data_IF_723904299839
#
_entry.id   IF_723904299839
#
_cell.length_a   1.000
_cell.length_b   1.000
_cell.length_c   1.000
_cell.angle_alpha   90.00
_cell.angle_beta   90.00
_cell.angle_gamma   90.00
#
_symmetry.space_group_name_H-M   'P 1'
#
loop_
_entity.id
_entity.type
_entity.pdbx_description
1 polymer ?
#
# COMPACT_ATOMS: atom_id res chain seq x y z
N UNK A 1 -0.24 -4.05 56.21
CA UNK A 1 -1.32 -4.36 55.11
C UNK A 1 -0.97 -2.79 54.56
N UNK A 2 -0.90 -2.39 53.47
CA UNK A 2 -0.67 -1.04 53.16
C UNK A 2 -1.09 -0.92 51.62
N UNK A 3 -2.56 -0.86 51.64
CA UNK A 3 -3.11 -1.07 50.11
C UNK A 3 -2.68 0.66 49.43
N UNK A 4 -2.02 0.67 48.47
CA UNK A 4 -2.15 1.79 47.43
C UNK A 4 -2.91 1.87 46.39
N UNK A 5 -4.25 2.75 46.81
CA UNK A 5 -5.04 3.00 46.10
C UNK A 5 -4.44 4.06 45.23
N UNK A 6 -4.44 3.68 43.87
CA UNK A 6 -4.41 4.23 42.57
C UNK A 6 -5.01 5.22 42.00
N UNK A 7 -5.13 6.68 42.10
CA UNK A 7 -6.59 6.97 41.49
C UNK A 7 -6.88 6.67 39.94
N UNK A 8 -8.13 6.36 40.06
CA UNK A 8 -9.00 6.51 38.70
C UNK A 8 -9.16 7.44 37.84
N UNK A 9 -8.48 7.71 36.88
CA UNK A 9 -8.45 9.08 36.07
C UNK A 9 -9.67 8.77 34.93
N UNK A 10 -10.97 9.73 35.66
CA UNK A 10 -12.01 9.35 34.49
C UNK A 10 -11.92 9.93 33.11
N UNK A 11 -12.80 9.23 32.48
CA UNK A 11 -12.10 8.95 31.01
C UNK A 11 -12.92 10.25 30.61
N UNK A 12 -13.34 10.94 31.07
CA UNK A 12 -13.74 12.44 30.73
C UNK A 12 -12.39 13.16 30.54
N UNK A 13 -11.33 13.27 32.01
CA UNK A 13 -10.22 13.70 31.93
C UNK A 13 -9.05 13.09 30.65
N UNK A 14 -8.87 12.05 30.20
CA UNK A 14 -8.28 11.79 29.36
C UNK A 14 -8.85 12.00 27.75
N UNK A 15 -10.01 12.38 28.11
CA UNK A 15 -11.10 13.12 26.16
C UNK A 15 -10.15 14.66 26.05
N UNK A 16 -10.56 14.86 27.63
CA UNK A 16 -9.79 16.61 27.67
C UNK A 16 -8.48 16.66 27.34
N UNK A 17 -7.50 15.64 28.24
CA UNK A 17 -6.03 16.08 27.46
C UNK A 17 -5.55 15.75 26.03
N UNK A 18 -6.63 14.83 25.19
CA UNK A 18 -6.28 14.08 23.81
C UNK A 18 -6.93 15.29 23.43
N UNK A 19 -7.95 15.96 23.99
CA UNK A 19 -8.59 17.31 23.09
C UNK A 19 -7.15 18.62 22.66
N UNK A 20 -6.65 18.79 24.24
CA UNK A 20 -6.01 19.78 24.07
C UNK A 20 -4.28 19.68 23.51
N UNK A 21 -4.39 18.31 23.67
CA UNK A 21 -2.94 17.62 22.38
C UNK A 21 -3.10 17.60 21.18
N UNK A 22 -4.35 17.79 20.52
CA UNK A 22 -5.14 18.20 19.39
C UNK A 22 -4.91 19.57 18.97
N UNK A 23 -5.65 19.98 19.37
CA UNK A 23 -5.82 21.63 19.48
C UNK A 23 -4.46 22.02 19.30
N UNK A 24 -3.56 21.68 20.23
CA UNK A 24 -2.01 22.07 20.42
C UNK A 24 -1.08 21.68 18.85
N UNK A 25 -0.92 20.35 18.57
CA UNK A 25 -1.05 20.09 17.43
C UNK A 25 -1.20 21.06 16.10
N UNK A 26 -2.93 21.21 16.14
CA UNK A 26 -3.44 22.21 14.73
C UNK A 26 -3.09 23.78 14.83
N UNK A 27 -2.47 24.17 16.17
CA UNK A 27 -2.27 25.58 16.50
C UNK A 27 -0.69 25.60 16.00
N UNK A 28 0.21 24.17 16.34
CA UNK A 28 1.69 24.60 15.69
C UNK A 28 1.61 24.23 14.41
N UNK A 29 0.74 23.47 13.53
CA UNK A 29 0.41 23.31 11.87
C UNK A 29 0.24 24.90 11.23
N UNK A 30 -0.60 25.29 11.68
CA UNK A 30 -1.20 26.92 11.98
C UNK A 30 0.23 27.64 11.88
N UNK A 31 0.67 27.85 12.95
CA UNK A 31 1.77 28.74 13.02
C UNK A 31 3.28 28.28 11.45
N UNK A 32 3.56 26.91 11.22
CA UNK A 32 4.37 26.76 10.34
C UNK A 32 3.79 27.01 9.32
N UNK A 33 2.43 27.16 8.76
CA UNK A 33 1.64 27.72 7.69
C UNK A 33 2.15 29.39 7.77
N UNK A 34 1.39 29.88 8.05
CA UNK A 34 1.66 31.16 8.94
C UNK A 34 3.27 31.58 8.37
N UNK A 35 3.81 30.96 9.07
CA UNK A 35 5.72 31.38 8.68
C UNK A 35 5.94 30.74 7.48
N UNK A 36 5.12 30.05 6.90
CA UNK A 36 5.44 29.69 4.86
C UNK A 36 4.92 31.13 4.34
N UNK A 37 3.76 31.69 4.55
CA UNK A 37 3.01 32.75 4.04
C UNK A 37 3.93 34.11 4.08
N UNK A 38 4.08 34.25 5.22
CA UNK A 38 5.27 35.18 5.44
C UNK A 38 6.71 35.10 4.72
N UNK A 39 7.31 34.17 4.86
CA UNK A 39 8.40 33.65 3.71
C UNK A 39 8.29 33.89 2.79
N UNK A 40 6.81 33.47 1.64
CA UNK A 40 6.42 33.45 0.63
C UNK A 40 6.11 35.44 0.44
N UNK A 41 6.01 35.97 1.30
CA UNK A 41 5.03 37.21 0.94
C UNK A 41 6.66 38.23 1.52
N UNK A 42 7.74 37.56 1.55
CA UNK A 42 8.73 38.28 1.83
C UNK A 42 9.76 38.30 0.38
N UNK A 43 9.73 37.13 0.56
CA UNK A 43 10.62 36.56 -1.11
C UNK A 43 9.97 37.44 -2.02
N UNK A 44 8.41 37.41 -2.44
CA UNK A 44 7.92 38.32 -3.29
C UNK A 44 7.85 40.37 -3.13
N UNK A 45 8.21 40.19 -2.08
CA UNK A 45 8.47 41.79 -1.60
C UNK A 45 10.16 42.17 -2.38
N UNK A 46 11.25 41.07 -1.94
CA UNK A 46 12.31 41.23 -2.51
C UNK A 46 12.33 41.64 -3.91
N UNK A 47 11.55 40.53 -4.61
CA UNK A 47 11.41 40.57 -5.87
C UNK A 47 10.68 41.71 -6.73
N UNK A 48 9.57 42.47 -6.18
CA UNK A 48 8.95 43.31 -6.47
C UNK A 48 10.22 44.66 -6.28
N UNK A 49 10.81 44.74 -5.62
CA UNK A 49 11.85 46.13 -4.84
C UNK A 49 13.17 45.63 -5.87
N UNK A 50 13.64 44.45 -6.31
CA UNK A 50 14.27 44.28 -7.55
C UNK A 50 13.83 44.82 -8.81
N UNK A 51 12.02 44.36 -9.26
CA UNK A 51 11.68 45.19 -10.38
C UNK A 51 11.61 46.51 -10.27
N UNK A 52 11.81 47.14 -9.47
CA UNK A 52 11.42 48.42 -8.76
C UNK A 52 13.20 49.18 -8.87
N UNK A 53 14.06 48.69 -9.34
CA UNK A 53 15.60 49.46 -8.92
C UNK A 53 15.71 49.16 -10.59
N UNK A 54 15.24 48.43 -11.53
CA UNK A 54 15.43 48.48 -12.88
C UNK A 54 15.01 49.56 -13.57
N UNK A 55 14.13 50.08 -13.19
CA UNK A 55 13.56 50.90 -14.36
C UNK A 55 14.33 52.65 -13.79
N UNK A 56 15.50 52.72 -13.28
CA UNK A 56 16.45 54.02 -12.94
C UNK A 56 17.84 54.00 -13.64
N UNK A 57 17.83 53.01 -14.75
CA UNK A 57 19.11 52.80 -15.66
C UNK A 57 18.69 52.59 -17.40
N UNK A 58 17.69 53.42 -17.44
CA UNK A 58 17.82 53.23 -19.36
C UNK A 58 18.44 54.28 -20.16
N UNK A 59 19.66 53.61 -20.23
CA UNK A 59 20.55 54.34 -21.47
C UNK A 59 21.52 52.99 -22.09
N UNK A 60 20.66 53.03 -23.09
CA UNK A 60 22.08 51.88 -24.21
C UNK A 60 21.87 52.97 -25.73
N UNK A 61 23.11 52.20 -26.25
CA UNK A 61 22.90 52.12 -27.31
C UNK A 61 23.45 50.97 -28.04
N UNK A 62 23.06 50.38 -29.07
CA UNK A 62 23.20 49.47 -30.05
C UNK A 62 24.44 49.25 -31.33
N UNK A 63 25.32 48.29 -31.08
CA UNK A 63 25.86 47.52 -32.26
C UNK A 63 25.82 46.45 -32.58
N UNK A 64 25.61 46.47 -33.92
CA UNK A 64 25.16 45.15 -34.15
C UNK A 64 26.70 44.10 -35.08
N UNK A 65 26.13 42.59 -34.55
CA UNK A 65 27.19 41.90 -34.80
C UNK A 65 26.75 41.20 -35.86
N UNK A 66 28.13 41.05 -37.16
CA UNK A 66 27.59 40.70 -38.25
C UNK A 66 28.64 39.59 -38.45
N UNK A 67 28.46 38.10 -38.98
CA UNK A 67 29.39 37.06 -38.96
C UNK A 67 29.76 37.47 -40.12
N UNK A 68 31.21 37.08 -40.58
CA UNK A 68 32.26 35.87 -40.93
C UNK A 68 33.35 35.44 -41.09
N UNK A 69 33.59 33.96 -40.91
CA UNK A 69 34.89 33.44 -40.78
C UNK A 69 35.84 34.01 -42.54
N UNK A 70 37.06 33.52 -42.43
CA UNK A 70 38.18 32.99 -43.05
C UNK A 70 39.18 34.20 -43.99
N UNK A 71 40.21 33.71 -43.89
CA UNK A 71 41.56 33.31 -43.87
C UNK A 71 42.64 33.74 -44.62
N UNK A 72 43.36 32.80 -44.36
CA UNK A 72 45.05 32.94 -45.56
C UNK A 72 45.96 34.51 -45.47
N UNK A 73 46.79 34.32 -45.42
CA UNK A 73 48.00 34.01 -45.37
C UNK A 73 49.19 34.48 -45.77
N UNK A 74 50.80 34.32 -45.40
CA UNK A 74 51.87 34.19 -45.81
C UNK A 74 52.55 35.68 -45.74
N UNK A 75 53.75 35.26 -44.58
CA UNK A 75 55.52 35.73 -44.98
C UNK A 75 55.45 37.07 -45.01
N UNK A 76 56.39 37.94 -44.42
CA UNK A 76 57.96 38.17 -44.82
C UNK A 76 58.94 37.77 -43.45
N UNK A 77 59.96 37.62 -43.90
CA UNK A 77 61.46 37.49 -42.66
C UNK A 77 62.21 39.40 -43.24
N UNK A 78 62.55 40.00 -42.43
CA UNK A 78 63.87 40.32 -42.13
C UNK A 78 63.70 41.28 -40.84
N UNK A 79 65.23 41.21 -40.27
CA UNK A 79 65.96 42.06 -39.77
C UNK A 79 65.95 43.39 -39.42
N UNK A 80 66.08 43.51 -38.25
CA UNK A 80 67.53 44.51 -38.26
C UNK A 80 67.78 44.68 -36.45
N UNK A 81 69.00 44.87 -36.66
CA UNK A 81 69.87 44.87 -35.50
C UNK A 81 70.10 46.26 -34.90
N UNK A 82 70.14 46.19 -33.67
CA UNK A 82 70.93 47.75 -32.63
C UNK A 82 70.56 49.24 -32.50
N UNK A 83 71.19 49.34 -31.33
CA UNK A 83 70.77 50.34 -31.00
C UNK A 83 69.70 51.10 -30.08
N UNK A 84 69.81 50.98 -28.66
CA UNK A 84 70.04 52.11 -27.93
C UNK A 84 70.18 51.92 -26.46
N UNK A 85 71.24 52.11 -25.96
CA UNK A 85 72.08 52.30 -24.59
C UNK A 85 71.43 53.90 -24.20
N UNK A 86 70.47 54.08 -23.36
CA UNK A 86 70.30 54.86 -22.35
C UNK A 86 69.12 54.64 -21.66
N UNK A 87 69.19 54.48 -20.24
CA UNK A 87 69.16 55.40 -19.06
C UNK A 87 69.30 54.70 -17.92
N UNK A 88 70.64 54.75 -17.49
CA UNK A 88 70.81 54.70 -16.26
C UNK A 88 70.46 55.76 -15.45
N UNK A 89 69.34 55.40 -14.73
CA UNK A 89 68.90 56.79 -13.82
C UNK A 89 67.69 56.25 -12.54
N UNK A 90 68.21 55.62 -11.91
CA UNK A 90 67.74 55.33 -10.59
C UNK A 90 68.94 56.30 -9.39
N UNK A 91 67.43 58.05 -9.47
CA UNK A 91 67.51 58.72 -8.43
C UNK A 91 66.50 59.53 -8.32
N UNK A 92 65.69 59.00 -7.80
CA UNK A 92 63.82 60.16 -7.63
C UNK A 92 62.52 59.58 -7.69
N UNK A 93 62.76 58.25 -7.11
CA UNK A 93 61.33 57.83 -6.69
C UNK A 93 60.15 58.74 -5.54
N UNK A 94 59.83 60.19 -6.59
CA UNK A 94 59.26 61.32 -5.73
C UNK A 94 58.51 60.35 -4.26
N UNK A 95 58.86 61.44 -3.20
CA UNK A 95 58.18 60.90 -1.87
C UNK A 95 56.43 60.98 -2.17
N UNK A 96 55.74 61.45 -2.50
CA UNK A 96 54.91 60.87 -3.40
C UNK A 96 54.39 59.48 -3.78
N UNK A 97 54.88 58.95 -5.01
CA UNK A 97 55.38 57.51 -5.40
C UNK A 97 55.43 56.33 -4.12
N UNK A 98 56.44 56.73 -2.85
CA UNK A 98 56.57 55.81 -2.14
C UNK A 98 54.97 56.14 -1.23
N UNK A 99 54.79 57.34 -1.01
CA UNK A 99 53.27 57.20 -0.41
C UNK A 99 52.03 56.15 -0.61
N UNK A 100 52.13 56.78 -2.25
CA UNK A 100 51.18 56.00 -3.15
C UNK A 100 51.28 53.96 -3.02
N UNK A 101 52.50 53.90 -3.05
CA UNK A 101 52.70 52.51 -2.82
C UNK A 101 52.41 51.90 -1.57
N UNK A 102 53.03 53.04 -0.18
CA UNK A 102 52.48 52.71 1.12
C UNK A 102 50.93 52.35 1.19
N UNK A 103 49.88 53.22 0.94
CA UNK A 103 48.93 53.29 1.18
C UNK A 103 48.11 51.88 -0.45
N UNK A 104 48.49 51.69 -1.32
CA UNK A 104 48.29 50.29 -1.87
C UNK A 104 48.77 49.22 -1.11
N UNK A 105 49.88 49.08 -0.42
CA UNK A 105 50.16 47.74 -0.03
C UNK A 105 49.25 48.24 1.49
N UNK A 106 48.40 49.08 2.17
CA UNK A 106 48.01 48.90 3.37
C UNK A 106 46.42 48.74 2.99
N UNK A 107 45.65 49.02 1.82
CA UNK A 107 44.37 48.18 1.24
C UNK A 107 44.89 47.09 0.77
N UNK A 108 45.98 46.69 0.66
CA UNK A 108 46.00 45.44 0.14
C UNK A 108 46.10 44.45 1.64
N UNK A 109 46.83 44.83 2.33
CA UNK A 109 46.42 44.30 4.30
C UNK A 109 45.60 44.19 3.86
N UNK A 110 44.34 45.26 4.42
CA UNK A 110 42.91 45.24 4.79
C UNK A 110 42.09 44.50 3.76
N UNK A 111 42.01 44.25 2.11
CA UNK A 111 41.22 43.41 2.08
C UNK A 111 42.09 41.67 2.10
N UNK A 112 43.14 41.65 2.23
CA UNK A 112 43.48 40.63 2.61
C UNK A 112 42.91 40.14 4.16
N UNK A 113 42.80 40.97 5.14
CA UNK A 113 42.43 41.16 6.56
C UNK A 113 40.45 40.66 6.62
N UNK A 114 40.20 41.29 5.44
CA UNK A 114 38.21 41.30 5.32
C UNK A 114 38.57 39.99 4.46
N UNK A 115 39.06 39.52 3.81
CA UNK A 115 38.82 38.46 2.89
C UNK A 115 39.41 36.95 3.98
N UNK A 116 40.20 36.77 5.10
CA UNK A 116 40.24 35.98 5.89
C UNK A 116 39.04 36.24 6.81
N UNK A 117 38.46 37.08 7.14
CA UNK A 117 37.38 37.08 8.82
C UNK A 117 36.27 36.15 7.32
N UNK A 118 35.94 37.01 6.33
CA UNK A 118 34.96 36.25 5.48
C UNK A 118 35.14 34.57 5.53
N UNK A 119 36.56 34.05 5.28
CA UNK A 119 37.08 32.41 5.24
C UNK A 119 37.06 32.18 6.28
N UNK A 120 37.10 32.74 7.56
CA UNK A 120 37.04 32.06 8.67
C UNK A 120 35.50 32.03 9.46
N UNK A 121 34.52 32.73 8.52
CA UNK A 121 33.02 32.65 8.70
C UNK A 121 32.72 31.97 8.12
N UNK A 122 33.02 31.46 6.92
CA UNK A 122 32.53 30.57 5.96
C UNK A 122 33.03 29.05 6.37
N UNK A 123 33.96 29.13 6.92
CA UNK A 123 34.53 27.71 7.65
C UNK A 123 33.74 27.82 8.85
N UNK A 124 33.54 28.28 9.81
CA UNK A 124 32.63 27.99 10.98
C UNK A 124 30.81 27.75 10.48
N UNK A 125 30.58 28.52 9.21
CA UNK A 125 29.36 27.85 8.53
C UNK A 125 29.05 26.18 8.22
N UNK A 126 30.21 26.06 7.43
CA UNK A 126 30.75 24.89 6.90
C UNK A 126 30.92 23.78 7.93
N UNK A 127 31.35 23.87 9.03
CA UNK A 127 31.36 23.03 10.31
C UNK A 127 30.05 22.51 10.94
N UNK A 128 29.39 23.76 11.34
CA UNK A 128 28.06 23.67 11.25
C UNK A 128 27.04 22.90 10.82
N UNK A 129 27.29 22.92 9.45
CA UNK A 129 26.58 21.76 8.49
C UNK A 129 26.82 20.88 8.54
N UNK A 130 28.59 20.36 8.86
CA UNK A 130 28.85 19.23 8.88
C UNK A 130 28.55 18.41 9.86
N UNK A 131 28.14 19.06 11.18
CA UNK A 131 27.79 18.62 12.44
C UNK A 131 26.25 18.70 12.30
N UNK A 132 25.19 19.03 11.90
CA UNK A 132 24.25 19.07 11.52
C UNK A 132 23.56 17.49 10.47
N UNK A 133 24.68 17.65 9.44
CA UNK A 133 24.44 16.58 8.31
C UNK A 133 24.95 15.25 9.31
N UNK A 134 25.96 14.96 10.44
CA UNK A 134 26.21 13.75 11.14
C UNK A 134 25.13 13.33 11.59
N UNK A 135 24.21 14.61 12.44
CA UNK A 135 23.26 13.77 13.40
C UNK A 135 21.87 13.69 12.55
N UNK A 136 21.35 14.09 11.40
CA UNK A 136 20.88 13.62 10.56
C UNK A 136 21.01 12.26 9.79
N UNK A 137 22.52 12.42 9.86
CA UNK A 137 23.21 10.09 9.00
C UNK A 137 22.63 9.70 10.60
N UNK A 138 22.72 10.08 11.57
CA UNK A 138 22.96 8.92 13.06
C UNK A 138 21.31 8.85 13.29
N UNK A 139 20.21 9.76 12.90
CA UNK A 139 19.13 9.59 13.13
C UNK A 139 18.52 8.98 12.42
N UNK A 140 19.36 9.21 10.63
CA UNK A 140 18.94 8.24 9.73
C UNK A 140 19.31 6.35 10.21
N UNK A 141 20.60 6.47 10.43
CA UNK A 141 20.90 4.93 10.92
C UNK A 141 20.01 4.23 11.98
N UNK A 142 19.32 5.32 13.03
CA UNK A 142 18.81 4.60 14.64
C UNK A 142 17.41 4.69 13.33
N UNK A 143 16.97 5.44 12.66
CA UNK A 143 15.64 4.66 11.82
C UNK A 143 15.82 3.62 11.17
N UNK A 144 16.82 3.33 10.41
CA UNK A 144 17.09 2.14 9.64
C UNK A 144 16.90 0.92 10.69
N UNK A 145 17.79 0.63 11.43
CA UNK A 145 18.10 0.14 12.73
C UNK A 145 16.66 -0.42 13.26
N UNK A 146 15.88 0.74 13.98
CA UNK A 146 14.14 0.72 14.37
C UNK A 146 13.82 -0.51 12.96
N UNK A 147 13.39 0.39 11.97
CA UNK A 147 12.70 -0.44 10.54
C UNK A 147 13.41 -2.02 10.27
N UNK A 148 14.03 -2.31 10.72
CA UNK A 148 14.94 -3.73 10.71
C UNK A 148 14.71 -4.26 11.81
N UNK A 149 14.52 -3.87 12.93
CA UNK A 149 14.12 -4.85 13.86
C UNK A 149 12.66 -5.26 13.79
N UNK A 150 11.83 -4.17 13.77
CA UNK A 150 10.39 -4.42 12.93
C UNK A 150 10.26 -5.38 11.96
N UNK A 151 10.72 -5.07 10.34
CA UNK A 151 10.79 -6.12 9.71
C UNK A 151 11.21 -7.61 10.03
N UNK A 152 11.81 -7.99 11.18
CA UNK A 152 12.91 -9.22 11.45
C UNK A 152 11.21 -9.96 12.35
N UNK A 153 10.61 -9.08 13.58
CA UNK A 153 9.75 -9.17 14.02
C UNK A 153 8.45 -9.59 13.32
N UNK A 154 7.83 -8.54 12.47
CA UNK A 154 6.56 -8.86 11.47
C UNK A 154 7.12 -10.18 10.67
N UNK A 155 8.27 -10.59 10.35
CA UNK A 155 8.71 -12.20 9.53
C UNK A 155 8.91 -13.47 9.91
N UNK A 156 8.60 -12.85 11.84
CA UNK A 156 8.58 -14.17 12.42
C UNK A 156 6.88 -14.60 13.03
N UNK A 157 6.47 -13.50 12.90
CA UNK A 157 4.75 -13.29 13.33
C UNK A 157 4.45 -14.35 12.01
N UNK A 158 4.44 -13.81 10.80
CA UNK A 158 4.06 -14.17 9.64
C UNK A 158 4.60 -16.09 9.44
N UNK A 159 5.67 -16.00 9.83
CA UNK A 159 5.55 -17.74 10.02
C UNK A 159 4.78 -18.17 10.59
N UNK A 160 4.88 -17.60 12.05
CA UNK A 160 4.14 -18.30 13.13
C UNK A 160 2.52 -18.15 11.99
N UNK A 161 2.06 -17.12 11.78
CA UNK A 161 0.34 -17.52 11.53
C UNK A 161 0.37 -18.20 10.02
N UNK A 162 1.61 -18.30 9.22
CA UNK A 162 1.13 -19.81 8.33
C UNK A 162 1.28 -20.93 8.91
N UNK A 163 2.40 -21.11 10.04
CA UNK A 163 2.21 -22.29 10.57
C UNK A 163 0.70 -22.70 11.56
N UNK A 164 0.22 -22.04 11.99
CA UNK A 164 -1.43 -21.83 12.46
C UNK A 164 -2.23 -22.25 11.53
N UNK A 165 -2.02 -21.72 10.16
CA UNK A 165 -2.98 -22.17 9.12
C UNK A 165 -3.17 -23.11 8.45
N UNK A 166 -1.69 -23.34 8.59
CA UNK A 166 -1.65 -25.33 8.06
C UNK A 166 -2.28 -25.93 9.15
N UNK A 167 -1.76 -26.02 10.27
CA UNK A 167 -2.53 -26.60 11.64
C UNK A 167 -4.22 -26.89 11.59
N UNK A 168 -4.66 -25.96 11.49
CA UNK A 168 -6.40 -25.17 11.38
C UNK A 168 -6.56 -26.13 9.98
N UNK A 169 -5.98 -25.92 9.03
CA UNK A 169 -6.06 -26.56 7.71
C UNK A 169 -6.38 -27.87 7.94
N UNK A 170 -5.04 -28.54 8.58
CA UNK A 170 -5.35 -29.77 9.00
C UNK A 170 -6.84 -30.45 9.82
N UNK A 171 -6.84 -29.90 10.57
CA UNK A 171 -8.07 -29.98 11.55
C UNK A 171 -9.27 -29.81 10.71
N UNK A 172 -9.67 -28.75 9.89
CA UNK A 172 -10.29 -28.65 9.01
C UNK A 172 -10.95 -29.87 8.31
N UNK A 173 -9.59 -29.99 7.16
CA UNK A 173 -9.76 -31.33 6.21
C UNK A 173 -10.28 -32.94 7.44
N UNK A 174 -9.72 -32.68 8.67
CA UNK A 174 -10.07 -33.98 9.73
C UNK A 174 -11.42 -33.76 9.70
N UNK A 175 -12.03 -32.81 10.32
CA UNK A 175 -13.39 -32.93 10.62
C UNK A 175 -14.16 -33.13 8.90
N UNK A 176 -13.90 -32.57 7.89
CA UNK A 176 -14.52 -32.81 6.55
C UNK A 176 -14.41 -34.21 6.04
N UNK A 177 -13.01 -34.69 6.55
CA UNK A 177 -13.41 -36.40 5.96
C UNK A 177 -14.67 -37.23 7.26
N UNK A 178 -14.32 -37.02 8.62
CA UNK A 178 -15.44 -37.37 9.31
C UNK A 178 -16.62 -36.99 9.19
N UNK A 179 -17.22 -35.85 8.64
CA UNK A 179 -18.45 -35.65 8.18
C UNK A 179 -19.22 -36.53 6.69
N UNK A 180 -17.81 -36.33 5.93
CA UNK A 180 -17.77 -36.76 4.58
C UNK A 180 -18.08 -38.66 5.02
N UNK A 181 -17.62 -39.27 6.17
CA UNK A 181 -17.24 -40.64 6.40
C UNK A 181 -19.00 -40.97 6.86
N UNK A 182 -19.49 -39.86 7.99
CA UNK A 182 -20.89 -39.95 8.25
C UNK A 182 -21.98 -39.41 6.86
N UNK A 183 -21.95 -38.98 6.47
CA UNK A 183 -23.29 -38.96 5.11
C UNK A 183 -22.78 -40.30 4.23
N UNK A 184 -21.52 -41.06 3.91
CA UNK A 184 -21.47 -41.58 3.28
C UNK A 184 -22.19 -43.11 4.04
N UNK A 185 -22.19 -43.31 5.04
CA UNK A 185 -22.63 -44.03 6.35
C UNK A 185 -24.10 -43.74 6.25
N UNK A 186 -24.82 -42.75 6.11
CA UNK A 186 -26.44 -42.21 5.79
C UNK A 186 -26.86 -42.77 4.23
N UNK A 187 -25.94 -42.69 3.32
CA UNK A 187 -26.18 -42.88 1.70
C UNK A 187 -26.37 -44.47 2.16
N UNK A 188 -25.29 -44.95 1.97
CA UNK A 188 -25.17 -46.69 2.12
C UNK A 188 -26.49 -47.64 3.10
N UNK A 189 -26.77 -46.82 4.51
CA UNK A 189 -27.51 -47.38 5.19
C UNK A 189 -29.30 -46.87 4.32
N UNK A 190 -28.91 -46.45 3.44
CA UNK A 190 -30.69 -45.74 3.05
C UNK A 190 -31.42 -45.19 3.62
N UNK A 191 -30.39 -44.14 4.64
CA UNK A 191 -31.19 -43.43 5.56
C UNK A 191 -31.22 -41.58 5.32
N UNK A 192 -32.35 -40.80 5.74
CA UNK A 192 -32.50 -39.55 4.90
C UNK A 192 -32.52 -38.79 6.54
N UNK A 193 -32.39 -37.19 6.38
CA UNK A 193 -33.06 -36.34 7.44
C UNK A 193 -33.82 -35.65 6.95
N UNK A 194 -34.62 -35.81 7.66
CA UNK A 194 -35.92 -35.22 7.63
C UNK A 194 -36.03 -34.09 8.72
N UNK A 195 -35.93 -32.97 8.34
CA UNK A 195 -36.35 -31.23 9.22
C UNK A 195 -35.48 -30.07 9.17
N UNK A 196 -36.23 -29.66 9.42
CA UNK A 196 -36.00 -27.90 9.24
C UNK A 196 -37.88 -27.14 8.51
N UNK A 197 -37.43 -26.00 9.72
CA UNK A 197 -39.26 -25.70 9.24
C UNK A 197 -38.69 -25.02 8.49
N UNK A 198 -39.39 -25.09 7.45
CA UNK A 198 -39.36 -23.84 6.20
C UNK A 198 -39.88 -23.04 6.06
N UNK A 199 -39.98 -22.31 7.42
CA UNK A 199 -40.53 -20.86 7.80
C UNK A 199 -39.42 -20.61 8.59
N UNK A 200 -38.37 -20.24 8.31
CA UNK A 200 -37.53 -19.19 8.39
C UNK A 200 -37.69 -18.40 7.36
N UNK A 201 -38.31 -17.20 7.46
CA UNK A 201 -37.97 -15.71 6.41
C UNK A 201 -37.12 -16.51 5.28
N UNK A 202 -37.67 -16.41 3.75
CA UNK A 202 -36.79 -16.36 2.75
C UNK A 202 -36.92 -14.54 2.61
N UNK A 203 -35.63 -14.39 3.47
CA UNK A 203 -34.66 -13.01 3.20
C UNK A 203 -33.47 -13.47 3.13
N UNK A 204 -32.70 -14.51 2.64
CA UNK A 204 -31.67 -14.63 2.16
C UNK A 204 -31.46 -14.98 0.52
N UNK A 205 -31.10 -13.90 -0.28
CA UNK A 205 -31.15 -14.02 -1.71
C UNK A 205 -29.96 -14.94 -2.45
N UNK A 206 -30.86 -16.09 -3.16
CA UNK A 206 -29.67 -16.49 -4.47
C UNK A 206 -28.18 -16.54 -4.11
N UNK A 207 -28.10 -17.76 -3.82
CA UNK A 207 -26.66 -18.42 -4.04
C UNK A 207 -26.97 -19.82 -4.12
N UNK A 208 -26.75 -19.72 -5.83
CA UNK A 208 -27.34 -20.81 -6.30
C UNK A 208 -25.84 -22.27 -5.70
N UNK A 209 -26.11 -23.24 -5.69
CA UNK A 209 -25.47 -24.22 -4.98
C UNK A 209 -25.74 -25.39 -6.51
N UNK A 210 -25.63 -24.98 -7.73
CA UNK A 210 -25.93 -25.74 -8.73
C UNK A 210 -24.93 -27.42 -8.50
N UNK A 211 -25.43 -28.41 -8.47
CA UNK A 211 -24.54 -29.47 -8.89
C UNK A 211 -22.52 -29.13 -9.32
N UNK A 212 -22.14 -29.27 -8.29
CA UNK A 212 -20.99 -29.02 -9.02
C UNK A 212 -20.01 -30.49 -8.71
N UNK A 213 -20.58 -31.00 -9.81
CA UNK A 213 -19.68 -32.46 -9.76
C UNK A 213 -18.31 -32.92 -9.70
N UNK A 214 -17.40 -33.34 -9.41
CA UNK A 214 -16.30 -33.87 -9.40
C UNK A 214 -15.64 -34.25 -10.57
N UNK A 215 -14.55 -33.09 -11.03
CA UNK A 215 -13.91 -33.68 -12.01
C UNK A 215 -12.83 -32.20 -11.80
N UNK A 216 -11.70 -32.10 -11.32
CA UNK A 216 -10.44 -32.16 -12.20
C UNK A 216 -8.76 -32.28 -11.15
N UNK A 217 -8.14 -32.93 -11.54
CA UNK A 217 -6.51 -33.25 -10.47
C UNK A 217 -5.95 -31.77 -11.04
N UNK A 218 -5.35 -31.91 -9.76
CA UNK A 218 -3.77 -31.43 -9.27
C UNK A 218 -3.11 -30.84 -10.72
N UNK A 219 -2.66 -29.77 -10.59
CA UNK A 219 -1.54 -29.63 -11.13
C UNK A 219 -0.58 -28.15 -10.48
N UNK A 220 0.47 -28.23 -9.75
CA UNK A 220 1.33 -27.95 -9.57
C UNK A 220 1.84 -26.07 -9.94
N UNK A 221 2.38 -25.35 -9.04
CA UNK A 221 3.64 -24.53 -8.90
C UNK A 221 2.45 -22.43 -9.55
N UNK A 222 3.40 -21.88 -7.92
CA UNK A 222 3.86 -20.60 -8.22
C UNK A 222 2.57 -19.78 -7.86
N UNK A 223 2.20 -19.51 -6.47
CA UNK A 223 2.03 -18.23 -5.94
C UNK A 223 2.85 -17.65 -5.47
N UNK A 224 3.54 -16.61 -6.32
CA UNK A 224 4.29 -15.54 -5.90
C UNK A 224 3.13 -14.64 -5.05
N UNK A 225 3.55 -14.33 -3.64
CA UNK A 225 2.82 -12.96 -2.82
C UNK A 225 3.31 -12.17 -2.32
N UNK A 226 3.27 -11.37 -3.30
CA UNK A 226 3.48 -9.47 -3.31
C UNK A 226 2.33 -9.07 -2.52
N UNK A 227 2.27 -8.75 -1.13
CA UNK A 227 1.55 -7.35 -0.47
C UNK A 227 0.21 -7.76 -0.37
N UNK A 228 -0.76 -7.18 1.09
CA UNK A 228 -0.37 -6.12 1.70
C UNK A 228 -0.86 -6.39 2.70
N UNK A 229 -0.17 -5.93 3.96
CA UNK A 229 -0.79 -5.45 5.56
C UNK A 229 -1.88 -4.71 5.19
N UNK A 230 -2.77 -5.72 6.00
CA UNK A 230 -3.81 -4.20 6.97
C UNK A 230 -4.67 -5.20 7.50
N UNK A 231 -3.86 -5.42 8.94
CA UNK A 231 -5.11 -5.60 9.79
C UNK A 231 -4.16 -5.14 11.30
N UNK A 232 -4.37 -4.14 12.09
CA UNK A 232 -4.23 -3.93 13.49
C UNK A 232 -3.94 -4.68 14.11
N UNK A 233 -3.08 -4.37 15.27
CA UNK A 233 -2.46 -4.88 16.79
C UNK A 233 -3.97 -5.38 17.37
N UNK A 234 -4.15 -6.49 18.09
CA UNK A 234 -4.77 -6.46 19.30
C UNK A 234 -3.53 -7.62 19.79
N UNK A 235 -2.83 -7.31 21.02
CA UNK A 235 -2.92 -8.06 22.28
C UNK A 235 -3.43 -8.48 22.98
N UNK A 236 -2.90 -9.65 23.56
CA UNK A 236 -3.40 -9.91 24.81
C UNK A 236 -4.27 -11.82 24.32
N UNK A 237 -3.42 -12.39 24.63
CA UNK A 237 -4.01 -13.09 25.44
C UNK A 237 -2.93 -14.76 26.30
N UNK A 238 -2.21 -14.57 27.17
CA UNK A 238 -1.68 -15.50 27.84
C UNK A 238 -2.29 -17.34 27.44
N UNK A 239 -1.84 -18.19 26.54
CA UNK A 239 -2.14 -19.39 26.52
C UNK A 239 -1.66 -20.34 27.74
N UNK A 240 -2.56 -21.04 29.02
CA UNK A 240 -1.81 -22.05 29.80
C UNK A 240 -2.80 -22.83 29.53
N UNK A 241 -2.32 -24.35 29.25
CA UNK A 241 -2.95 -25.64 29.80
C UNK A 241 -3.57 -25.88 30.79
N UNK A 242 -4.40 -26.37 30.55
CA UNK A 242 -4.92 -27.92 30.99
C UNK A 242 -6.23 -27.76 31.05
N UNK A 243 -6.52 -29.47 30.58
CA UNK A 243 -7.76 -30.16 30.84
C UNK A 243 -9.56 -29.34 30.94
N UNK A 244 -9.77 -30.53 29.73
CA UNK A 244 -10.90 -31.04 30.13
C UNK A 244 -12.51 -30.41 30.63
N UNK A 245 -13.05 -29.86 29.71
CA UNK A 245 -14.76 -29.70 30.19
C UNK A 245 -15.42 -29.16 28.74
N UNK A 246 -16.49 -30.07 27.97
CA UNK A 246 -17.40 -29.06 27.90
C UNK A 246 -17.93 -27.80 27.72
N UNK A 247 -17.93 -26.89 26.44
CA UNK A 247 -19.18 -26.27 26.15
C UNK A 247 -19.44 -24.98 27.61
N UNK A 248 -18.95 -23.90 27.01
CA UNK A 248 -20.23 -22.47 27.08
C UNK A 248 -19.05 -21.33 27.12
N UNK A 249 -19.06 -19.99 26.34
CA UNK A 249 -18.57 -18.73 26.59
C UNK A 249 -19.23 -18.50 25.01
N UNK A 250 -19.98 -18.11 24.89
CA UNK A 250 -20.91 -16.70 24.98
C UNK A 250 -19.51 -15.09 25.25
N UNK A 251 -19.39 -15.04 23.96
CA UNK A 251 -18.82 -13.81 23.55
C UNK A 251 -20.02 -12.25 23.04
N UNK A 252 -20.30 -11.52 24.15
CA UNK A 252 -21.36 -10.66 23.86
C UNK A 252 -21.13 -9.98 22.58
N UNK A 253 -21.75 -9.99 21.55
CA UNK A 253 -21.83 -9.05 20.75
C UNK A 253 -23.39 -9.25 19.83
N UNK A 254 -24.93 -9.11 20.05
CA UNK A 254 -25.52 -8.80 19.26
C UNK A 254 -26.21 -10.07 18.62
N UNK A 255 -25.59 -10.70 18.18
CA UNK A 255 -25.99 -11.84 17.26
C UNK A 255 -26.85 -12.88 17.84
N UNK A 256 -28.17 -12.99 17.63
CA UNK A 256 -29.18 -14.42 17.96
C UNK A 256 -28.41 -15.89 17.58
N UNK A 257 -28.59 -16.66 18.81
CA UNK A 257 -27.26 -18.19 18.28
C UNK A 257 -28.29 -18.38 16.90
N UNK A 258 -27.14 -18.70 15.77
CA UNK A 258 -27.84 -19.42 14.60
C UNK A 258 -28.64 -20.84 15.34
N UNK A 259 -29.51 -20.98 15.24
CA UNK A 259 -30.12 -22.30 15.73
C UNK A 259 -30.19 -23.65 14.38
N UNK A 260 -29.39 -24.48 15.11
CA UNK A 260 -29.00 -25.15 13.72
C UNK A 260 -30.92 -25.73 13.82
N UNK A 261 -31.11 -26.37 12.43
CA UNK A 261 -31.99 -26.87 12.23
C UNK A 261 -32.75 -27.94 12.87
N UNK A 262 -33.64 -28.74 13.88
CA UNK A 262 -33.77 -29.84 14.58
C UNK A 262 -34.36 -30.94 12.95
N UNK A 263 -32.95 -31.59 13.05
CA UNK A 263 -32.95 -32.77 11.71
C UNK A 263 -33.09 -34.24 12.50
N UNK A 264 -34.41 -35.13 11.94
CA UNK A 264 -33.93 -36.34 12.41
C UNK A 264 -33.48 -37.19 11.20
N UNK A 265 -32.95 -38.36 11.58
CA UNK A 265 -32.53 -39.43 10.64
C UNK A 265 -33.55 -40.53 10.43
N UNK A 266 -33.92 -40.83 9.82
CA UNK A 266 -34.96 -41.69 9.13
C UNK A 266 -35.05 -42.81 8.02
N UNK A 267 -35.59 -43.93 7.71
CA UNK A 267 -35.42 -44.28 6.70
C UNK A 267 -35.81 -44.07 5.36
N UNK A 268 -35.21 -44.02 4.30
CA UNK A 268 -35.96 -43.60 2.90
C UNK A 268 -37.47 -44.16 2.80
N UNK A 269 -37.76 -45.43 2.81
CA UNK A 269 -39.24 -46.25 2.94
C UNK A 269 -39.68 -45.33 4.08
N UNK A 270 -39.28 -45.25 5.42
CA UNK A 270 -40.15 -44.18 6.17
C UNK A 270 -40.49 -42.74 5.92
N UNK A 271 -39.36 -42.24 5.11
CA UNK A 271 -39.40 -40.56 4.71
C UNK A 271 -40.85 -40.77 3.54
N UNK A 272 -40.44 -41.54 2.70
CA UNK A 272 -41.49 -41.74 1.10
C UNK A 272 -42.89 -41.91 1.78
N UNK A 273 -43.22 -42.73 2.89
CA UNK A 273 -44.42 -43.12 3.77
C UNK A 273 -44.99 -41.53 4.16
N UNK A 274 -44.22 -40.96 4.93
CA UNK A 274 -43.96 -39.45 5.81
C UNK A 274 -44.75 -38.71 4.34
N UNK A 275 -44.24 -38.28 3.21
CA UNK A 275 -44.58 -36.73 2.40
C UNK A 275 -45.80 -37.93 1.70
N UNK A 276 -46.71 -38.93 2.17
CA UNK A 276 -48.00 -39.21 1.44
C UNK A 276 -48.90 -38.64 2.06
N UNK A 277 -48.41 -37.74 3.48
CA UNK A 277 -49.35 -37.23 4.09
C UNK A 277 -49.33 -36.15 3.91
N UNK A 278 -50.00 -34.71 3.91
CA UNK A 278 -50.44 -33.35 4.00
C UNK A 278 -50.32 -32.55 5.12
N UNK A 279 -49.29 -33.23 6.36
CA UNK A 279 -49.16 -32.31 7.34
C UNK A 279 -47.50 -31.69 7.07
N UNK A 280 -47.82 -30.67 7.77
CA UNK A 280 -46.25 -30.49 7.66
C UNK A 280 -44.77 -30.29 8.79
N UNK A 281 -45.06 -30.99 9.52
CA UNK A 281 -44.58 -31.31 10.70
C UNK A 281 -44.06 -32.79 11.32
N UNK A 282 -43.49 -33.49 11.56
CA UNK A 282 -43.35 -34.89 11.35
C UNK A 282 -44.40 -35.25 12.75
N UNK A 283 -43.89 -34.71 13.85
CA UNK A 283 -44.89 -34.51 15.00
C UNK A 283 -46.43 -34.63 14.73
N UNK A 284 -46.98 -33.55 13.19
CA UNK A 284 -48.30 -33.81 13.28
C UNK A 284 -48.65 -34.92 12.26
N UNK A 285 -47.59 -35.34 11.52
CA UNK A 285 -47.69 -36.50 10.38
C UNK A 285 -47.61 -38.31 11.03
N UNK A 286 -47.08 -37.82 12.13
CA UNK A 286 -47.30 -39.04 13.35
C UNK A 286 -48.59 -39.05 13.87
N UNK A 287 -48.84 -38.50 14.67
CA UNK A 287 -50.26 -38.21 14.88
C UNK A 287 -51.66 -38.71 14.14
N UNK A 288 -51.58 -37.89 12.70
CA UNK A 288 -52.41 -38.06 12.08
C UNK A 288 -52.30 -39.56 11.73
N UNK A 289 -51.22 -40.44 11.43
CA UNK A 289 -51.14 -41.98 11.23
C UNK A 289 -51.73 -42.23 12.50
N UNK A 290 -51.75 -41.88 13.57
CA UNK A 290 -52.84 -42.76 14.78
C UNK A 290 -53.47 -42.45 14.45
N UNK A 291 -54.35 -41.39 14.09
CA UNK A 291 -55.81 -41.23 13.96
C UNK A 291 -56.17 -42.12 12.92
N UNK A 292 -55.35 -42.25 11.46
CA UNK A 292 -56.12 -43.26 10.60
C UNK A 292 -56.13 -44.44 11.21
N UNK A 293 -54.89 -44.62 11.65
CA UNK A 293 -54.76 -46.53 12.08
C UNK A 293 -56.19 -46.41 12.66
N UNK A 294 -57.01 -45.67 14.12
CA UNK A 294 -57.72 -45.84 14.82
C UNK A 294 -59.19 -45.79 14.04
N UNK A 295 -59.15 -45.38 13.04
CA UNK A 295 -60.35 -44.96 12.33
C UNK A 295 -60.61 -46.38 11.75
N UNK A 296 -59.51 -46.71 11.03
CA UNK A 296 -59.47 -48.31 10.55
C UNK A 296 -59.79 -49.08 11.19
N UNK A 297 -59.51 -49.35 12.38
CA UNK A 297 -59.42 -50.29 13.51
C UNK A 297 -61.11 -49.96 13.92
N UNK A 298 -61.30 -49.02 13.86
CA UNK A 298 -62.73 -49.10 14.05
C UNK A 298 -63.92 -49.12 12.73
N UNK A 299 -63.64 -49.05 12.17
CA UNK A 299 -64.13 -49.89 10.51
C UNK A 299 -63.72 -51.13 10.52
N UNK A 300 -62.67 -51.81 10.69
CA UNK A 300 -62.87 -53.12 10.87
C UNK A 300 -63.70 -53.67 11.75
N UNK A 301 -63.71 -53.17 12.73
CA UNK A 301 -64.62 -54.01 14.20
C UNK A 301 -65.92 -53.87 13.99
N UNK A 302 -66.39 -52.44 13.06
CA UNK A 302 -67.33 -52.63 12.88
C UNK A 302 -67.98 -53.20 11.41
N UNK A 303 -67.23 -53.46 10.41
CA UNK A 303 -67.18 -54.45 9.51
C UNK A 303 -67.48 -55.63 9.97
N UNK A 304 -66.42 -56.57 10.94
CA UNK A 304 -66.45 -57.63 11.64
C UNK A 304 -68.52 -57.76 12.25
N UNK A 305 -68.66 -56.50 13.17
CA UNK A 305 -70.03 -56.67 13.76
C UNK A 305 -71.18 -56.96 12.36
N UNK A 306 -71.02 -55.79 11.17
CA UNK A 306 -71.71 -56.11 10.13
C UNK A 306 -71.71 -57.42 9.46
N UNK A 307 -70.51 -58.08 9.33
CA UNK A 307 -70.39 -59.34 9.15
C UNK A 307 -70.82 -60.58 9.81
N UNK A 308 -70.97 -60.29 10.93
CA UNK A 308 -71.86 -61.00 12.23
C UNK A 308 -73.04 -60.60 12.32
N UNK A 309 -73.73 -59.88 11.33
CA UNK A 309 -75.23 -59.37 10.89
C UNK A 309 -75.24 -59.98 9.84
N UNK A 310 -74.55 -59.68 9.05
CA UNK A 310 -75.17 -60.40 7.68
C UNK A 310 -74.44 -61.72 7.24
N UNK A 311 -73.82 -62.60 8.64
CA UNK A 311 -73.75 -64.01 8.40
C UNK A 311 -75.28 -64.36 9.27
N UNK A 312 -76.13 -63.46 10.12
CA UNK A 312 -76.88 -63.60 10.15
C UNK A 312 -78.37 -62.96 9.08
N UNK A 313 -77.72 -62.18 8.27
CA UNK A 313 -79.09 -61.65 7.39
C UNK A 313 -78.72 -62.56 6.14
N UNK A 314 -77.58 -63.38 5.83
CA UNK A 314 -77.92 -63.84 4.61
C UNK A 314 -79.03 -64.91 4.23
N UNK A 315 -80.00 -65.25 4.65
CA UNK A 315 -81.32 -65.35 4.27
C UNK A 315 -82.00 -64.72 3.29
N UNK A 316 -82.01 -63.79 2.77
CA UNK A 316 -82.66 -62.68 1.72
C UNK A 316 -81.84 -61.72 1.15
N UNK A 317 -82.11 -61.64 -0.23
CA UNK A 317 -80.89 -60.43 -0.86
C UNK A 317 -81.97 -59.03 -1.59
N UNK A 318 -80.98 -58.23 -1.82
CA UNK A 318 -81.58 -57.40 -2.81
C UNK A 318 -80.22 -56.69 -2.98
N UNK A 319 -79.84 -56.07 -4.38
CA UNK A 319 -78.89 -55.02 -4.91
C UNK A 319 -79.76 -53.75 -5.36
N UNK A 320 -78.72 -52.84 -5.01
CA UNK A 320 -79.21 -51.82 -5.99
C UNK A 320 -77.75 -50.96 -5.91
N UNK A 321 -77.21 -50.07 -6.86
CA UNK A 321 -77.50 -49.04 -7.90
C UNK A 321 -76.58 -48.15 -8.03
N UNK A 322 -75.80 -47.81 -9.51
CA UNK A 322 -75.26 -46.85 -10.41
C UNK A 322 -76.09 -45.33 -9.89
N UNK A 323 -74.75 -44.35 -10.22
CA UNK A 323 -74.59 -42.83 -10.79
C UNK A 323 -74.11 -42.01 -10.36
N UNK A 324 -72.97 -41.44 -10.80
CA UNK A 324 -72.36 -39.86 -10.31
C UNK A 324 -71.68 -39.50 -11.58
N UNK A 325 -72.34 -38.84 -12.75
CA UNK A 325 -71.83 -37.60 -13.58
C UNK A 325 -72.13 -36.58 -14.00
N UNK A 326 -72.18 -35.59 -13.24
CA UNK A 326 -72.39 -33.89 -13.59
C UNK A 326 -71.63 -32.89 -13.39
N UNK A 327 -70.63 -33.38 -12.01
CA UNK A 327 -69.64 -32.28 -11.55
C UNK A 327 -68.82 -31.98 -12.23
N UNK A 328 -68.47 -32.02 -13.30
CA UNK A 328 -67.01 -31.77 -14.00
C UNK A 328 -66.71 -31.34 -14.87
N UNK A 329 -67.68 -30.18 -15.37
CA UNK A 329 -67.06 -29.47 -16.38
C UNK A 329 -66.44 -28.20 -15.62
N UNK A 330 -67.26 -27.71 -14.71
CA UNK A 330 -66.48 -26.35 -14.07
C UNK A 330 -65.53 -26.29 -13.30
N UNK A 331 -64.58 -27.58 -12.97
CA UNK A 331 -63.21 -27.80 -12.52
C UNK A 331 -62.06 -27.79 -13.29
N UNK A 332 -62.97 -27.94 -14.54
CA UNK A 332 -61.66 -27.82 -15.86
C UNK A 332 -61.52 -26.57 -16.26
N UNK A 333 -62.59 -25.90 -16.66
CA UNK A 333 -62.23 -24.43 -17.10
C UNK A 333 -61.44 -23.34 -15.85
N UNK A 334 -61.35 -23.77 -14.29
CA UNK A 334 -60.92 -22.90 -13.45
C UNK A 334 -59.06 -23.57 -13.52
N UNK A 335 -59.06 -24.43 -13.96
CA UNK A 335 -57.52 -25.45 -14.08
C UNK A 335 -56.92 -24.90 -15.65
N UNK A 336 -57.55 -24.48 -16.56
CA UNK A 336 -57.49 -23.55 -17.95
C UNK A 336 -56.54 -22.55 -17.56
N UNK A 337 -57.59 -21.50 -16.82
CA UNK A 337 -57.31 -20.38 -16.47
C UNK A 337 -55.76 -20.31 -15.13
N UNK A 338 -55.64 -21.02 -14.55
CA UNK A 338 -54.25 -21.46 -13.53
C UNK A 338 -53.33 -21.58 -14.49
N UNK A 339 -53.45 -22.06 -15.14
CA UNK A 339 -52.47 -22.90 -16.63
C UNK A 339 -52.02 -21.77 -17.40
N UNK A 340 -52.93 -20.89 -17.69
CA UNK A 340 -52.68 -19.35 -18.95
C UNK A 340 -51.78 -19.03 -17.72
N UNK A 341 -52.13 -18.88 -16.63
CA UNK A 341 -51.40 -17.63 -15.42
C UNK A 341 -50.30 -17.97 -15.44
N UNK A 342 -50.03 -19.17 -15.29
CA UNK A 342 -48.79 -19.71 -14.79
C UNK A 342 -47.68 -19.63 -16.29
N UNK A 343 -48.24 -19.95 -17.57
CA UNK A 343 -47.90 -19.59 -18.46
C UNK A 343 -47.49 -17.90 -18.76
N UNK A 344 -48.07 -17.31 -18.74
CA UNK A 344 -47.84 -15.66 -19.04
C UNK A 344 -46.94 -15.53 -17.85
N UNK A 345 -46.79 -15.63 -16.86
CA UNK A 345 -45.58 -15.59 -15.66
C UNK A 345 -44.21 -16.26 -16.46
N UNK A 346 -44.11 -17.59 -16.60
CA UNK A 346 -43.05 -18.01 -17.58
C UNK A 346 -42.87 -17.52 -18.66
N UNK A 347 -43.78 -16.43 -19.07
CA UNK A 347 -42.74 -15.88 -20.17
C UNK A 347 -42.30 -14.56 -20.13
N UNK A 348 -43.44 -13.64 -18.45
CA UNK A 348 -42.41 -12.63 -18.19
C UNK A 348 -40.89 -13.48 -17.68
N UNK A 349 -40.64 -14.05 -16.95
CA UNK A 349 -39.26 -14.91 -16.31
C UNK A 349 -38.28 -14.83 -17.32
N UNK A 350 -39.06 -15.44 -18.75
CA UNK A 350 -38.18 -15.76 -20.00
C UNK A 350 -37.87 -14.52 -20.38
N UNK A 351 -38.53 -13.86 -20.54
CA UNK A 351 -37.94 -12.23 -20.94
C UNK A 351 -37.12 -11.40 -20.06
N UNK A 352 -37.26 -11.64 -18.65
CA UNK A 352 -36.87 -10.96 -17.74
C UNK A 352 -35.09 -11.82 -17.77
N UNK A 353 -35.09 -12.99 -17.75
CA UNK A 353 -33.85 -13.86 -17.82
C UNK A 353 -32.92 -13.60 -19.64
N UNK A 354 -34.11 -12.72 -20.83
CA UNK A 354 -33.20 -12.64 -21.71
C UNK A 354 -32.38 -11.13 -21.51
N UNK A 355 -33.07 -10.22 -20.50
CA UNK A 355 -32.39 -9.05 -20.65
C UNK A 355 -31.33 -9.05 -19.69
N UNK A 356 -31.54 -9.67 -18.70
CA UNK A 356 -29.95 -10.06 -17.75
C UNK A 356 -29.24 -10.77 -18.51
N UNK A 357 -29.33 -11.96 -19.12
CA UNK A 357 -28.16 -12.52 -20.00
C UNK A 357 -27.93 -11.34 -21.22
N UNK A 358 -28.22 -10.12 -21.80
CA UNK A 358 -27.68 -9.44 -22.55
C UNK A 358 -26.86 -8.19 -22.07
N UNK A 359 -27.22 -8.04 -20.50
CA UNK A 359 -26.76 -7.32 -20.06
C UNK A 359 -25.10 -7.83 -19.12
N UNK A 360 -25.82 -9.19 -18.85
CA UNK A 360 -24.66 -9.81 -19.00
C UNK A 360 -23.02 -9.71 -19.86
N UNK A 361 -24.04 -10.30 -21.08
CA UNK A 361 -22.89 -10.32 -22.28
C UNK A 361 -21.94 -9.02 -22.67
N UNK A 362 -23.04 -7.61 -22.29
CA UNK A 362 -22.23 -6.49 -22.28
C UNK A 362 -21.44 -6.16 -21.17
N UNK A 363 -21.78 -6.40 -20.18
CA UNK A 363 -20.73 -6.18 -19.16
C UNK A 363 -19.12 -7.21 -19.12
N UNK A 364 -19.27 -8.60 -19.97
CA UNK A 364 -18.71 -9.01 -19.97
C UNK A 364 -17.62 -8.55 -21.59
N UNK A 365 -18.00 -8.02 -22.28
CA UNK A 365 -17.51 -7.31 -23.10
C UNK A 365 -16.72 -5.94 -22.60
N UNK A 366 -16.95 -5.19 -21.65
CA UNK A 366 -16.49 -4.16 -20.88
C UNK A 366 -15.53 -4.58 -19.99
N UNK A 367 -15.11 -5.78 -19.64
CA UNK A 367 -14.45 -6.74 -18.56
C UNK A 367 -13.18 -6.73 -19.71
N UNK A 368 -13.31 -7.09 -20.75
CA UNK A 368 -12.17 -7.87 -21.30
C UNK A 368 -11.90 -6.52 -21.83
N UNK A 369 -12.08 -5.59 -22.42
CA UNK A 369 -11.90 -3.92 -22.77
C UNK A 369 -10.98 -3.53 -21.97
N UNK A 370 -11.29 -3.44 -20.23
CA UNK A 370 -10.46 -2.96 -19.27
C UNK A 370 -9.69 -3.69 -19.02
N UNK A 371 -9.62 -5.44 -18.86
CA UNK A 371 -8.50 -5.74 -19.18
C UNK A 371 -7.35 -5.82 -20.07
N UNK A 372 -7.97 -5.78 -20.96
CA UNK A 372 -6.98 -5.00 -22.10
C UNK A 372 -6.29 -3.57 -22.14
N UNK A 373 -6.65 -2.76 -21.44
CA UNK A 373 -6.40 -1.35 -20.91
C UNK A 373 -5.52 -1.69 -20.11
N UNK A 374 -6.05 -2.45 -18.94
CA UNK A 374 -4.82 -2.54 -17.80
C UNK A 374 -3.43 -3.54 -17.87
N UNK A 375 -3.29 -4.20 -19.24
CA UNK A 375 -2.04 -5.68 -19.96
C UNK A 375 -1.54 -3.94 -20.26
N UNK A 376 -1.79 -3.54 -21.29
CA UNK A 376 -1.40 -2.05 -21.52
C UNK A 376 -0.40 -1.40 -20.43
N UNK A 377 -1.45 -0.29 -19.90
CA UNK A 377 -0.72 0.35 -18.65
C UNK A 377 0.33 -0.34 -18.07
N UNK A 378 0.19 -1.48 -17.94
CA UNK A 378 0.83 -2.51 -17.33
C UNK A 378 2.52 -2.56 -17.94
N UNK A 379 2.34 -2.60 -19.37
CA UNK A 379 3.31 -2.87 -20.01
C UNK A 379 4.36 -1.58 -19.98
N UNK A 380 3.49 -0.35 -20.30
CA UNK A 380 4.17 0.98 -20.20
C UNK A 380 4.75 1.30 -18.63
N UNK A 381 3.93 0.61 -17.70
CA UNK A 381 5.06 1.14 -16.54
C UNK A 381 5.86 0.36 -16.24
N UNK A 382 5.77 -1.43 -16.60
CA UNK A 382 6.84 -2.26 -16.28
C UNK A 382 8.50 -1.38 -17.47
N UNK A 383 7.99 -0.81 -18.99
CA UNK A 383 9.35 0.06 -19.88
C UNK A 383 9.59 1.14 -18.98
N UNK A 384 8.61 1.95 -17.95
CA UNK A 384 9.40 3.00 -17.66
C UNK A 384 10.36 2.65 -16.57
N UNK A 385 9.91 1.51 -15.91
CA UNK A 385 10.47 1.35 -14.70
C UNK A 385 12.05 0.71 -15.25
N UNK A 386 12.20 -0.02 -16.13
CA UNK A 386 13.34 -0.39 -16.91
C UNK A 386 14.24 0.85 -17.08
N UNK A 387 13.38 1.91 -17.99
CA UNK A 387 14.17 2.89 -18.67
C UNK A 387 15.03 3.81 -17.39
N UNK A 388 14.13 3.71 -15.94
CA UNK A 388 14.49 4.99 -15.01
C UNK A 388 15.83 3.35 -14.44
N UNK A 389 15.43 2.44 -14.24
CA UNK A 389 16.65 1.53 -14.14
C UNK A 389 18.08 1.95 -14.70
N UNK A 390 17.96 1.80 -16.49
CA UNK A 390 19.28 2.34 -17.06
C UNK A 390 19.54 3.52 -16.95
N UNK A 391 18.71 4.92 -16.69
CA UNK A 391 18.86 6.40 -16.00
C UNK A 391 19.71 6.16 -15.29
N UNK A 392 19.59 5.79 -14.12
CA UNK A 392 19.80 5.54 -12.57
C UNK A 392 21.77 4.74 -12.42
N UNK A 393 21.88 3.77 -13.52
CA UNK A 393 22.86 2.85 -13.83
C UNK A 393 24.24 4.02 -14.44
N UNK A 394 23.24 5.03 -15.89
CA UNK A 394 24.10 5.75 -16.30
C UNK A 394 24.53 6.96 -15.12
N UNK A 395 23.36 7.44 -14.30
CA UNK A 395 23.72 8.71 -13.41
C UNK A 395 25.28 8.59 -12.81
N UNK A 396 25.13 6.73 -11.97
CA UNK A 396 26.40 6.17 -11.51
C UNK A 396 27.21 6.19 -12.09
N UNK A 397 27.53 6.27 -13.67
CA UNK A 397 28.93 5.90 -14.49
C UNK A 397 29.27 7.21 -14.60
N UNK A 398 28.68 8.70 -15.39
CA UNK A 398 29.14 9.47 -14.84
C UNK A 398 29.46 10.16 -13.65
N UNK A 399 28.99 10.01 -12.94
CA UNK A 399 29.45 10.48 -11.51
C UNK A 399 30.42 10.07 -10.84
N UNK A 400 31.09 8.24 -11.64
CA UNK A 400 32.34 8.19 -11.22
C UNK A 400 33.59 8.59 -12.44
N UNK A 401 32.77 8.86 -13.96
CA UNK A 401 33.55 9.94 -14.03
C UNK A 401 33.83 11.40 -13.59
N UNK A 402 32.88 11.78 -13.75
CA UNK A 402 33.27 13.28 -12.71
C UNK A 402 34.01 13.45 -11.93
N UNK A 403 34.36 12.38 -10.51
CA UNK A 403 35.27 12.16 -9.76
C UNK A 403 36.40 11.82 -10.19
N UNK A 404 36.79 11.10 -11.25
CA UNK A 404 37.94 10.44 -12.21
C UNK A 404 38.71 11.73 -12.38
N UNK A 405 37.90 12.56 -13.29
CA UNK A 405 37.98 13.85 -13.88
C UNK A 405 38.89 14.95 -12.91
N UNK A 406 37.93 14.78 -12.05
CA UNK A 406 37.71 16.33 -10.72
C UNK A 406 39.32 15.82 -9.67
N UNK A 407 39.56 14.45 -10.16
CA UNK A 407 41.31 14.19 -9.07
C UNK A 407 42.30 14.11 -10.45
N UNK A 408 42.39 14.16 -11.66
CA UNK A 408 43.07 14.69 -12.63
C UNK A 408 42.88 15.96 -12.75
N UNK A 409 42.36 16.74 -12.70
CA UNK A 409 42.23 18.21 -12.22
C UNK A 409 43.04 18.51 -11.02
N UNK A 410 42.44 18.15 -10.09
CA UNK A 410 43.32 18.27 -8.90
C UNK A 410 45.13 17.98 -8.92
N UNK A 411 45.22 16.67 -9.21
CA UNK A 411 47.14 16.36 -9.78
C UNK A 411 47.32 18.02 -10.43
N UNK A 412 46.27 17.56 -11.62
CA UNK A 412 47.29 18.70 -12.68
C UNK A 412 47.30 20.06 -12.27
N UNK A 413 46.15 20.60 -10.98
CA UNK A 413 46.64 21.34 -10.18
C UNK A 413 47.73 22.06 -9.37
N UNK A 414 47.63 20.66 -8.57
CA UNK A 414 49.30 20.36 -7.99
C UNK A 414 50.64 20.46 -8.79
N UNK A 415 50.38 19.96 -10.03
CA UNK A 415 51.76 20.32 -10.89
C UNK A 415 51.49 21.20 -11.31
N UNK A 416 50.88 22.18 -11.55
CA UNK A 416 51.24 23.42 -11.90
C UNK A 416 51.11 24.55 -11.15
N UNK A 417 50.68 24.55 -9.48
CA UNK A 417 51.34 25.21 -8.47
C UNK A 417 52.89 24.91 -8.60
N UNK A 418 53.37 23.56 -8.73
CA UNK A 418 54.59 23.39 -8.37
C UNK A 418 55.81 23.74 -9.70
N UNK A 419 55.26 23.77 -10.37
CA UNK A 419 55.88 24.75 -12.03
C UNK A 419 56.38 25.91 -11.62
N UNK A 420 55.06 26.23 -11.34
CA UNK A 420 54.95 28.00 -11.00
C UNK A 420 55.93 28.35 -9.92
N UNK A 421 56.47 27.88 -8.89
CA UNK A 421 57.21 27.99 -8.26
C UNK A 421 58.46 27.67 -8.20
N UNK A 422 58.70 26.86 -9.38
CA UNK A 422 59.90 26.32 -10.15
C UNK A 422 60.36 27.96 -10.67
N UNK A 423 58.95 28.47 -11.39
CA UNK A 423 59.14 29.44 -12.75
C UNK A 423 59.52 30.45 -11.39
N UNK A 424 58.93 30.89 -10.45
CA UNK A 424 59.24 32.16 -9.38
C UNK A 424 60.39 31.95 -8.86
N UNK A 425 61.14 30.59 -8.68
CA UNK A 425 62.43 30.50 -8.07
C UNK A 425 63.33 30.79 -9.37
N UNK A 426 63.37 30.39 -10.58
CA UNK A 426 64.29 31.07 -11.92
C UNK A 426 64.02 32.93 -11.56
N UNK A 427 62.99 33.13 -12.01
CA UNK A 427 62.68 34.42 -11.43
C UNK A 427 63.57 35.30 -10.50
N UNK A 428 63.55 34.73 -9.24
CA UNK A 428 64.02 35.50 -8.23
C UNK A 428 65.93 34.73 -8.78
N UNK A 429 66.23 33.98 -8.84
CA UNK A 429 67.66 33.62 -9.03
C UNK A 429 68.12 34.04 -10.73
N UNK A 430 67.37 34.87 -10.98
CA UNK A 430 68.02 35.86 -11.97
C UNK A 430 68.48 37.16 -11.90
N UNK A 431 68.24 37.38 -10.12
CA UNK A 431 68.52 38.47 -9.43
C UNK A 431 69.04 37.91 -8.58
N UNK A 432 70.62 38.51 -9.32
CA UNK A 432 72.11 38.85 -8.47
C UNK A 432 72.21 39.40 -7.44
N UNK A 433 73.01 39.90 -6.53
CA UNK A 433 72.66 40.68 -5.32
C UNK A 433 74.00 42.10 -5.19
N UNK A 434 73.41 43.16 -5.36
CA UNK A 434 74.05 44.37 -4.71
C UNK A 434 72.99 45.82 -5.15
N UNK A 435 72.19 46.90 -3.56
CA UNK A 435 72.57 46.87 -2.62
C UNK A 435 71.78 48.28 -1.98
N UNK A 436 70.59 47.48 -0.96
CA UNK A 436 70.73 47.83 0.43
C UNK A 436 69.64 47.61 1.27
N UNK A 437 69.34 47.25 2.65
CA UNK A 437 68.24 46.95 3.36
C UNK A 437 67.58 48.72 3.99
N UNK A 438 67.17 48.11 4.98
CA UNK A 438 66.25 47.30 5.95
C UNK A 438 64.99 47.20 6.19
N UNK A 439 64.72 45.60 6.83
CA UNK A 439 63.83 45.61 7.65
C UNK A 439 63.67 44.09 8.01
N UNK A 440 63.47 43.62 9.28
CA UNK A 440 62.73 42.62 10.41
C UNK A 440 61.58 41.84 9.56
N UNK A 441 61.78 40.05 9.80
CA UNK A 441 62.46 39.48 10.43
C UNK A 441 61.33 37.99 10.33
N UNK A 442 62.29 37.07 10.42
CA UNK A 442 62.16 35.62 11.24
C UNK A 442 60.63 34.56 10.15
N UNK A 443 61.06 33.91 9.60
CA UNK A 443 61.08 32.44 10.08
C UNK A 443 59.58 31.72 10.12
N UNK A 444 59.42 31.43 8.72
CA UNK A 444 58.86 30.01 8.54
C UNK A 444 59.73 28.61 9.08
N UNK A 445 59.07 27.86 9.75
CA UNK A 445 58.98 26.79 9.93
C UNK A 445 57.72 25.90 10.74
N UNK A 446 57.42 24.85 9.41
CA UNK A 446 56.30 23.52 10.04
C UNK A 446 55.33 24.23 10.01
N UNK A 447 54.09 23.26 9.90
CA UNK A 447 54.21 21.45 9.57
C UNK A 447 53.21 21.21 8.63
N UNK A 448 53.61 20.01 7.47
CA UNK A 448 52.56 19.53 7.37
C UNK A 448 51.57 18.82 8.31
N UNK A 449 50.62 18.36 8.33
CA UNK A 449 49.46 17.35 8.08
C UNK A 449 47.69 17.54 7.96
N UNK A 450 47.62 17.30 6.85
CA UNK A 450 46.68 16.55 7.01
C UNK A 450 45.10 17.17 7.78
N UNK A 451 44.04 17.43 6.64
CA UNK A 451 42.45 16.50 6.31
C UNK A 451 41.94 15.85 7.08
N UNK A 452 40.88 15.90 7.52
CA UNK A 452 39.63 15.18 7.62
C UNK A 452 38.45 15.76 6.82
N UNK A 453 37.57 15.60 5.90
CA UNK A 453 36.50 15.78 5.59
C UNK A 453 35.97 17.08 5.19
N UNK A 454 35.86 17.63 3.92
CA UNK A 454 34.81 16.73 3.10
C UNK A 454 34.94 17.14 1.60
#
# INVERSE_FOLDING_TARGET
MASRHVPYTDISDMGRAAQETEMQRAANQQLIEEGRIIKHKELEKMRREEESKDDSSSERPDVIIRVNSGGTSRLSSQRSSADLASSVSSRNLDARELRSQLIQLEEKVKGAMLSNVQLDNEKQLLKYEVDLLKDKLEDLTDAYASLNKTFLENKRDLAYQKMQIVELTHRLNYARHQVEARDQLIVEHGLVLIGGDANTDNNLDEVTVAAATNAHLNKEKSINNNNTNDLVMMNGLSCNNDHSKSNSLVQQNGDKPIRLPEMVLITKSTAELLNTLSETTLDKQIRQLFSIRSELDARVEELESQLREERKRSEAPTTRYDSRNRTNTSHTEDIKHELQQIRNQAQEYKLKYHESSQKISALESDIVRLEGQTKRYKAIADACEEQEEILKQDRRKCQRELRDVQSKLEDLKAENARLQRVVDKYNRGSVAPGSLAPSAGSSIRQSRDSSVNR
#
